data_IF_743154213491
#
_entry.id   IF_743154213491
#
_cell.length_a   1.000
_cell.length_b   1.000
_cell.length_c   1.000
_cell.angle_alpha   90.00
_cell.angle_beta   90.00
_cell.angle_gamma   90.00
#
_symmetry.space_group_name_H-M   'P 1'
#
loop_
_entity.id
_entity.type
_entity.pdbx_description
1 polymer ?
#
# COMPACT_ATOMS: atom_id res chain seq x y z
N UNK A 1 -2.18 21.36 12.18
CA UNK A 1 -2.06 21.42 11.17
C UNK A 1 -2.24 23.27 10.93
N UNK A 2 -2.25 23.63 9.94
CA UNK A 2 -2.28 24.89 9.67
C UNK A 2 -3.35 24.83 8.58
N UNK A 3 -4.32 25.67 8.14
CA UNK A 3 -5.68 25.91 7.72
C UNK A 3 -5.26 27.28 6.70
N UNK A 4 -5.06 27.15 5.54
CA UNK A 4 -4.53 28.37 4.82
C UNK A 4 -5.66 28.45 3.67
N UNK A 5 -6.63 29.86 3.92
CA UNK A 5 -7.60 30.32 2.86
C UNK A 5 -6.96 30.63 1.20
N UNK A 6 -8.07 31.16 0.92
CA UNK A 6 -7.73 31.59 -0.37
C UNK A 6 -7.29 33.08 -0.48
N UNK A 7 -7.52 33.50 0.51
CA UNK A 7 -6.42 34.80 0.45
C UNK A 7 -5.10 34.90 1.55
N UNK A 8 -4.96 34.09 1.70
CA UNK A 8 -3.46 33.11 2.21
C UNK A 8 -3.37 33.52 4.04
N UNK A 9 -4.85 33.48 4.09
CA UNK A 9 -4.90 33.84 5.80
C UNK A 9 -4.65 32.37 6.42
N UNK A 10 -4.03 32.10 7.83
CA UNK A 10 -3.67 30.94 8.24
C UNK A 10 -4.65 30.71 9.66
N UNK A 11 -5.32 29.54 10.13
CA UNK A 11 -6.08 29.06 10.92
C UNK A 11 -5.64 28.12 11.72
N UNK A 12 -4.75 28.10 12.49
CA UNK A 12 -4.56 26.63 13.32
C UNK A 12 -5.56 25.80 13.49
N UNK A 13 -5.39 24.37 13.31
CA UNK A 13 -6.63 23.57 13.96
C UNK A 13 -5.90 22.04 13.40
N UNK A 14 -6.29 21.33 14.85
CA UNK A 14 -5.62 20.19 15.78
C UNK A 14 -6.68 19.27 14.86
N UNK A 15 -6.02 18.41 14.35
CA UNK A 15 -6.49 16.81 13.77
C UNK A 15 -6.69 15.66 14.86
N UNK A 16 -7.81 15.01 14.63
CA UNK A 16 -8.11 14.61 15.45
C UNK A 16 -8.08 12.40 14.89
N UNK A 17 -6.93 11.99 14.72
CA UNK A 17 -6.78 11.14 13.98
C UNK A 17 -7.48 9.40 14.26
N UNK A 18 -7.70 9.55 15.36
CA UNK A 18 -9.03 8.56 16.06
C UNK A 18 -10.16 8.28 15.51
N UNK A 19 -10.66 9.92 14.93
CA UNK A 19 -11.85 10.20 14.79
C UNK A 19 -11.69 11.07 13.48
N UNK A 20 -10.45 10.70 12.54
CA UNK A 20 -11.10 11.28 10.99
C UNK A 20 -11.00 13.04 11.63
N UNK A 21 -11.33 13.94 12.50
CA UNK A 21 -11.85 14.74 12.82
C UNK A 21 -11.01 16.23 12.96
N UNK A 22 -11.44 17.09 12.49
CA UNK A 22 -10.80 18.38 12.75
C UNK A 22 -11.65 19.17 14.39
N UNK A 23 -10.34 19.42 15.25
CA UNK A 23 -11.34 19.84 16.65
C UNK A 23 -10.66 21.24 16.99
N UNK A 24 -9.88 21.53 17.53
CA UNK A 24 -9.35 22.98 18.61
C UNK A 24 -9.46 23.82 16.76
N UNK A 25 -9.72 24.77 16.79
CA UNK A 25 -9.50 25.78 15.94
C UNK A 25 -10.55 25.76 15.05
N UNK A 26 -11.29 24.57 14.38
CA UNK A 26 -11.90 24.28 13.62
C UNK A 26 -13.26 25.24 13.34
N UNK A 27 -13.90 25.64 14.66
CA UNK A 27 -14.80 26.51 15.05
C UNK A 27 -14.56 27.74 14.24
N UNK A 28 -13.50 28.33 14.62
CA UNK A 28 -13.15 29.76 14.55
C UNK A 28 -12.97 29.89 12.32
N UNK A 29 -12.43 28.82 12.02
CA UNK A 29 -12.11 28.88 10.64
C UNK A 29 -13.75 28.25 10.03
N UNK A 30 -14.55 27.94 10.34
CA UNK A 30 -16.23 27.94 10.07
C UNK A 30 -16.63 29.41 10.51
N UNK A 31 -16.61 30.15 11.41
CA UNK A 31 -16.93 31.06 12.17
C UNK A 31 -16.46 32.25 10.54
N UNK A 32 -15.01 32.42 10.81
CA UNK A 32 -14.53 32.93 9.06
C UNK A 32 -15.20 32.87 8.52
N UNK A 33 -15.41 31.69 7.92
CA UNK A 33 -15.70 31.55 6.42
C UNK A 33 -17.31 31.48 6.16
N UNK A 34 -18.25 31.56 7.48
CA UNK A 34 -19.64 31.37 7.35
C UNK A 34 -20.13 30.32 6.57
N UNK A 35 -18.88 29.11 7.09
CA UNK A 35 -19.91 27.60 6.51
C UNK A 35 -21.02 27.53 7.10
N UNK A 36 -22.05 26.75 5.58
CA UNK A 36 -23.26 26.13 6.09
C UNK A 36 -23.17 25.10 5.77
N UNK A 37 -24.48 24.15 6.43
CA UNK A 37 -24.04 23.00 6.18
C UNK A 37 -24.74 22.73 4.06
N UNK A 38 -23.83 21.51 3.78
CA UNK A 38 -23.94 21.55 2.16
C UNK A 38 -22.82 22.19 1.55
N UNK A 39 -21.87 23.29 2.38
CA UNK A 39 -20.40 23.64 1.73
C UNK A 39 -19.78 22.37 1.91
N UNK A 40 -19.07 22.23 0.68
CA UNK A 40 -17.74 21.29 0.14
C UNK A 40 -16.53 22.33 1.05
N UNK A 41 -15.63 21.41 1.26
CA UNK A 41 -14.46 21.76 1.29
C UNK A 41 -13.40 20.34 1.01
N UNK A 42 -12.18 21.65 0.08
CA UNK A 42 -11.42 20.53 -0.18
C UNK A 42 -10.18 20.76 0.40
N UNK A 43 -9.01 20.06 1.43
CA UNK A 43 -8.25 20.21 1.62
C UNK A 43 -6.93 19.63 0.45
N UNK A 44 -5.76 20.29 0.17
CA UNK A 44 -4.79 20.19 -0.87
C UNK A 44 -3.53 20.38 0.86
N UNK A 45 -2.97 19.70 0.50
CA UNK A 45 -1.98 19.80 1.34
C UNK A 45 -0.30 19.85 0.73
N UNK A 46 0.06 20.95 1.62
CA UNK A 46 0.88 22.07 0.40
C UNK A 46 2.45 21.78 0.90
N UNK A 47 2.49 21.84 1.94
CA UNK A 47 3.56 21.17 3.47
C UNK A 47 3.21 20.26 4.42
N UNK A 48 4.15 19.45 4.67
CA UNK A 48 4.16 18.09 6.14
C UNK A 48 3.08 18.69 7.10
N UNK A 49 3.01 19.96 7.55
CA UNK A 49 1.27 20.29 8.25
C UNK A 49 0.79 21.37 7.90
N UNK A 50 0.48 21.71 6.76
CA UNK A 50 0.22 23.03 5.97
C UNK A 50 -1.10 22.74 5.10
N UNK A 51 -2.26 22.86 4.97
CA UNK A 51 -3.29 22.69 4.15
C UNK A 51 -3.75 23.90 3.51
N UNK A 52 -4.17 23.80 1.93
CA UNK A 52 -4.59 24.91 1.56
C UNK A 52 -6.34 24.69 1.27
N UNK A 53 -7.12 25.38 1.44
CA UNK A 53 -8.35 24.79 2.04
C UNK A 53 -9.25 25.63 0.72
N UNK A 54 -9.93 24.73 -0.07
CA UNK A 54 -10.79 25.25 -1.10
C UNK A 54 -12.58 25.38 -0.91
N UNK A 55 -13.36 26.31 -0.61
CA UNK A 55 -14.48 26.37 -0.06
C UNK A 55 -15.34 26.14 -1.81
N UNK A 56 -16.04 25.42 -1.91
CA UNK A 56 -17.17 25.32 -2.95
C UNK A 56 -18.58 25.27 -1.76
N UNK A 57 -19.01 26.26 -2.25
CA UNK A 57 -20.29 26.58 -1.91
C UNK A 57 -21.85 25.89 -1.85
N UNK A 58 -22.72 25.10 -1.41
CA UNK A 58 -23.74 24.62 -1.88
C UNK A 58 -24.60 26.35 -2.51
N UNK A 59 -24.80 25.36 -3.29
CA UNK A 59 -26.28 26.10 -4.22
C UNK A 59 -27.37 26.25 -3.57
N UNK A 60 -27.34 27.70 -3.07
CA UNK A 60 -28.80 28.01 -2.34
C UNK A 60 -29.50 28.54 -3.86
N UNK A 61 -30.44 27.37 -3.75
CA UNK A 61 -31.62 27.86 -4.84
C UNK A 61 -32.71 28.44 -4.20
N UNK A 62 -32.66 29.97 -4.60
CA UNK A 62 -33.77 30.69 -4.12
C UNK A 62 -34.91 31.28 -4.90
N UNK A 63 -35.86 30.28 -4.36
CA UNK A 63 -37.11 29.98 -4.99
C UNK A 63 -37.78 31.70 -5.72
N UNK A 64 -37.78 31.40 -7.21
CA UNK A 64 -38.76 32.29 -7.87
C UNK A 64 -37.98 33.62 -8.27
N UNK A 65 -38.13 33.85 -9.43
CA UNK A 65 -38.49 33.58 -10.92
C UNK A 65 -38.07 33.67 -11.93
N UNK A 66 -37.85 32.86 -13.14
CA UNK A 66 -37.28 33.06 -14.16
C UNK A 66 -35.84 32.71 -14.94
N UNK A 67 -35.88 31.83 -15.90
CA UNK A 67 -35.29 31.50 -17.05
C UNK A 67 -33.59 31.58 -16.55
N UNK A 68 -33.50 29.73 -16.35
CA UNK A 68 -32.55 29.16 -17.63
C UNK A 68 -32.62 28.26 -17.92
N UNK A 69 -33.62 27.78 -18.63
CA UNK A 69 -33.80 26.00 -19.38
C UNK A 69 -32.12 25.00 -19.38
N UNK A 70 -33.01 23.90 -18.79
CA UNK A 70 -31.90 22.78 -19.08
C UNK A 70 -30.89 22.28 -19.05
N UNK A 71 -30.53 21.80 -17.92
CA UNK A 71 -29.94 19.87 -18.67
C UNK A 71 -30.24 19.06 -17.32
N UNK A 72 -31.01 18.46 -17.94
CA UNK A 72 -31.48 17.03 -16.96
C UNK A 72 -30.76 16.11 -17.24
N UNK A 73 -29.55 15.73 -16.27
CA UNK A 73 -29.67 14.30 -16.61
C UNK A 73 -29.88 13.27 -15.54
N UNK A 74 -30.47 12.18 -15.29
CA UNK A 74 -31.16 11.51 -13.89
C UNK A 74 -29.85 10.62 -13.91
N UNK A 75 -29.81 10.28 -12.40
CA UNK A 75 -28.78 9.22 -12.14
C UNK A 75 -29.32 8.70 -10.64
N UNK A 76 -30.74 7.88 -11.20
CA UNK A 76 -31.08 6.66 -9.68
C UNK A 76 -30.21 6.00 -9.22
N UNK A 77 -29.82 6.58 -7.78
CA UNK A 77 -29.78 5.17 -7.07
C UNK A 77 -29.79 6.22 -5.35
N UNK A 78 -30.44 5.04 -4.76
CA UNK A 78 -31.54 5.56 -3.33
C UNK A 78 -30.08 5.57 -2.48
N UNK A 79 -30.29 6.23 -0.90
CA UNK A 79 -29.63 6.52 0.22
C UNK A 79 -29.75 5.55 0.84
N UNK A 80 -28.19 5.26 1.53
CA UNK A 80 -28.16 3.86 2.15
C UNK A 80 -28.27 4.76 3.45
N UNK A 81 -29.93 4.16 4.31
CA UNK A 81 -29.82 4.79 5.33
C UNK A 81 -29.00 4.54 6.63
N UNK A 82 -27.99 5.13 7.40
CA UNK A 82 -27.21 5.34 8.25
C UNK A 82 -28.17 4.42 9.58
N UNK A 83 -28.06 2.95 9.69
CA UNK A 83 -28.80 2.14 10.76
C UNK A 83 -27.47 2.43 11.98
N UNK A 84 -27.85 3.51 12.73
CA UNK A 84 -27.40 3.38 14.06
C UNK A 84 -26.72 2.03 14.81
N UNK A 85 -25.65 1.65 14.87
CA UNK A 85 -24.82 0.10 15.61
C UNK A 85 -24.64 0.80 16.78
N UNK A 86 -24.66 0.31 18.17
CA UNK A 86 -24.81 0.17 19.35
C UNK A 86 -23.18 0.32 19.37
N UNK A 87 -22.03 1.14 19.71
CA UNK A 87 -20.70 0.88 20.58
C UNK A 87 -20.12 -0.36 20.80
N UNK A 88 -19.36 -1.52 20.19
CA UNK A 88 -18.46 -2.33 21.12
C UNK A 88 -17.10 -1.50 20.72
N UNK A 89 -16.81 -1.50 21.98
CA UNK A 89 -15.04 -1.32 22.11
C UNK A 89 -14.07 -2.42 21.75
N UNK A 90 -13.14 -1.83 20.86
CA UNK A 90 -12.16 -2.84 20.05
C UNK A 90 -10.61 -1.70 19.90
N UNK A 91 -9.77 -2.44 20.69
CA UNK A 91 -8.94 -1.98 20.99
C UNK A 91 -7.52 -1.39 19.55
N UNK A 92 -6.87 -0.15 19.81
CA UNK A 92 -6.12 0.34 18.44
C UNK A 92 -5.31 -0.93 17.79
N UNK A 93 -4.53 -1.17 16.45
CA UNK A 93 -3.40 -1.08 16.55
C UNK A 93 -3.32 -0.12 14.84
N UNK A 94 -2.02 0.58 15.02
CA UNK A 94 -1.65 1.52 13.94
C UNK A 94 -1.40 0.89 12.25
N UNK A 95 -1.59 1.78 11.57
CA UNK A 95 -1.08 1.72 9.95
C UNK A 95 -0.44 2.90 9.93
N UNK A 96 0.61 3.23 9.78
CA UNK A 96 0.86 5.00 9.53
C UNK A 96 0.88 4.94 7.60
N UNK A 97 0.38 6.20 7.43
CA UNK A 97 0.44 6.37 5.82
C UNK A 97 1.79 6.47 5.69
N UNK A 98 2.58 5.64 4.74
CA UNK A 98 3.45 5.90 3.57
C UNK A 98 3.64 6.27 2.81
N UNK A 99 4.26 8.07 2.06
CA UNK A 99 4.50 8.72 1.84
C UNK A 99 5.22 7.93 0.58
N UNK A 100 4.28 7.91 -0.34
CA UNK A 100 4.91 7.39 -2.21
C UNK A 100 6.08 8.74 -2.81
N UNK A 101 7.73 8.51 -2.65
CA UNK A 101 8.12 9.25 -3.02
C UNK A 101 8.05 8.96 -4.50
N UNK A 102 8.23 9.54 -5.75
CA UNK A 102 8.18 9.51 -7.21
C UNK A 102 9.71 8.88 -7.60
N UNK A 103 9.53 7.42 -7.91
CA UNK A 103 10.83 6.98 -8.83
C UNK A 103 10.51 7.63 -10.09
N UNK A 104 11.44 8.26 -10.44
CA UNK A 104 11.50 8.20 -12.26
C UNK A 104 12.88 7.01 -12.42
N UNK A 105 12.37 6.50 -13.90
CA UNK A 105 13.35 5.16 -14.12
C UNK A 105 13.70 6.01 -15.82
N UNK A 106 14.89 5.57 -15.92
CA UNK A 106 15.58 6.42 -17.31
C UNK A 106 15.69 4.42 -17.52
N UNK A 107 15.38 4.61 -19.06
CA UNK A 107 15.49 3.36 -20.05
C UNK A 107 16.91 2.80 -20.18
N UNK A 108 17.85 2.14 -20.51
CA UNK A 108 18.46 1.40 -21.02
C UNK A 108 18.82 -0.06 -21.37
N UNK A 109 18.94 0.06 -23.06
CA UNK A 109 19.39 -1.59 -22.91
C UNK A 109 20.26 -2.33 -22.39
N UNK A 110 20.94 -3.69 -23.13
CA UNK A 110 22.14 -4.39 -23.44
C UNK A 110 22.32 -4.96 -22.21
N UNK A 111 22.90 -6.84 -22.99
CA UNK A 111 23.25 -7.75 -22.94
C UNK A 111 23.65 -8.45 -21.75
N UNK A 112 23.34 -9.84 -22.11
CA UNK A 112 24.30 -10.63 -21.74
C UNK A 112 25.45 -11.12 -21.14
N UNK A 113 25.89 -11.40 -20.01
CA UNK A 113 26.73 -12.53 -19.97
C UNK A 113 26.88 -13.37 -18.75
N UNK A 114 26.08 -15.17 -18.81
CA UNK A 114 27.06 -15.81 -18.68
C UNK A 114 27.83 -16.45 -16.82
N UNK A 115 27.19 -17.60 -16.95
CA UNK A 115 28.53 -18.84 -16.59
C UNK A 115 29.23 -19.15 -14.94
N UNK A 116 28.19 -19.85 -14.41
CA UNK A 116 29.10 -21.10 -13.75
C UNK A 116 28.89 -22.39 -13.75
N UNK A 117 28.94 -23.52 -14.78
CA UNK A 117 28.62 -24.81 -14.81
C UNK A 117 30.33 -25.48 -14.51
N UNK A 118 30.36 -25.96 -13.78
CA UNK A 118 31.78 -27.31 -13.75
C UNK A 118 31.03 -28.74 -13.97
N UNK A 119 32.11 -28.92 -14.90
CA UNK A 119 32.55 -30.61 -15.19
C UNK A 119 32.25 -31.60 -14.81
N UNK A 120 31.60 -32.97 -14.65
CA UNK A 120 31.90 -34.18 -14.57
C UNK A 120 32.28 -34.64 -15.60
N UNK A 121 33.27 -35.41 -16.34
CA UNK A 121 33.75 -36.38 -17.09
C UNK A 121 34.67 -37.30 -16.37
N UNK A 122 33.69 -38.64 -16.70
CA UNK A 122 34.80 -39.89 -17.18
C UNK A 122 36.09 -40.39 -15.73
N UNK A 123 36.01 -41.96 -15.69
CA UNK A 123 35.40 -43.10 -16.04
C UNK A 123 36.17 -43.85 -15.15
N UNK A 124 35.04 -44.99 -14.73
CA UNK A 124 35.61 -46.22 -14.59
C UNK A 124 36.27 -47.07 -14.12
N UNK A 125 35.96 -48.06 -12.95
CA UNK A 125 36.27 -49.47 -13.30
C UNK A 125 35.63 -50.02 -11.83
N UNK A 126 34.80 -51.11 -11.59
CA UNK A 126 34.79 -52.79 -11.34
C UNK A 126 34.39 -53.21 -10.38
N UNK A 127 33.55 -53.35 -9.51
CA UNK A 127 33.25 -55.20 -9.65
C UNK A 127 33.21 -55.87 -7.82
N UNK A 128 32.22 -56.13 -7.69
CA UNK A 128 32.01 -57.54 -6.63
C UNK A 128 32.47 -57.87 -5.37
N UNK A 129 32.09 -58.19 -4.56
CA UNK A 129 31.84 -59.50 -4.00
C UNK A 129 30.81 -59.66 -3.13
N UNK A 130 29.68 -60.58 -2.84
CA UNK A 130 29.22 -60.94 -1.71
C UNK A 130 30.14 -62.13 -0.70
N UNK A 131 29.33 -62.04 0.32
CA UNK A 131 29.41 -63.14 1.53
C UNK A 131 28.05 -62.86 2.52
N UNK A 132 27.38 -64.17 3.04
CA UNK A 132 26.76 -64.19 3.84
C UNK A 132 27.60 -64.75 5.18
N UNK A 133 27.30 -64.10 6.38
CA UNK A 133 27.25 -65.08 7.36
C UNK A 133 25.79 -65.30 8.57
N UNK A 134 25.70 -66.32 8.52
CA UNK A 134 24.24 -66.91 9.28
C UNK A 134 24.39 -65.78 10.52
N UNK A 135 22.95 -65.71 10.85
CA UNK A 135 22.12 -65.79 12.15
C UNK A 135 23.22 -66.40 13.33
N UNK A 136 22.58 -66.12 14.46
CA UNK A 136 22.41 -66.73 15.94
C UNK A 136 22.22 -65.81 17.10
N UNK A 137 21.17 -66.34 17.56
CA UNK A 137 20.71 -65.01 18.57
C UNK A 137 21.74 -65.29 20.00
N UNK A 138 21.75 -64.17 20.88
CA UNK A 138 21.90 -64.05 22.10
C UNK A 138 21.68 -62.59 22.45
N UNK A 139 20.40 -61.82 23.47
CA UNK A 139 20.31 -62.11 24.28
C UNK A 139 20.75 -61.30 25.55
N UNK A 140 19.83 -60.75 25.97
CA UNK A 140 20.52 -59.71 27.19
C UNK A 140 20.96 -58.61 27.12
N UNK A 141 20.17 -57.43 26.93
CA UNK A 141 20.50 -56.68 27.01
C UNK A 141 18.85 -55.71 27.24
N UNK A 142 17.95 -56.29 27.54
CA UNK A 142 16.30 -55.85 28.11
C UNK A 142 16.80 -54.62 29.33
N UNK A 143 17.05 -53.09 29.00
CA UNK A 143 17.31 -52.39 30.69
C UNK A 143 17.77 -51.06 29.89
N UNK A 144 17.27 -50.57 28.90
CA UNK A 144 17.13 -49.21 28.11
C UNK A 144 15.51 -49.11 27.71
N UNK A 145 15.02 -49.52 28.65
CA UNK A 145 13.04 -48.72 28.79
C UNK A 145 13.49 -47.28 28.72
N UNK A 146 13.22 -46.96 27.37
CA UNK A 146 12.82 -45.77 27.12
C UNK A 146 12.68 -44.23 28.40
N UNK A 147 13.65 -43.61 28.52
CA UNK A 147 14.21 -42.48 28.99
C UNK A 147 14.29 -41.37 28.16
N UNK A 148 13.30 -40.94 26.89
CA UNK A 148 13.40 -40.05 26.42
C UNK A 148 11.52 -39.46 27.05
N UNK A 149 11.67 -39.36 28.22
CA UNK A 149 9.95 -38.60 28.27
C UNK A 149 9.96 -37.72 27.60
N UNK A 150 9.14 -37.95 26.69
CA UNK A 150 8.01 -36.88 25.93
C UNK A 150 8.10 -35.76 26.75
N UNK A 151 8.90 -34.85 27.18
CA UNK A 151 8.79 -33.21 27.65
C UNK A 151 7.37 -32.87 26.65
N UNK A 152 6.41 -32.52 27.56
CA UNK A 152 5.14 -31.69 27.15
C UNK A 152 5.89 -30.35 27.05
N UNK A 153 5.65 -29.48 25.87
CA UNK A 153 6.53 -28.43 25.26
C UNK A 153 6.21 -27.26 26.64
N UNK A 154 5.00 -27.50 26.84
CA UNK A 154 4.28 -26.41 28.42
C UNK A 154 5.81 -26.54 29.55
N UNK A 155 6.45 -27.61 29.47
CA UNK A 155 7.33 -27.35 30.82
C UNK A 155 8.80 -26.76 30.31
N UNK A 156 9.21 -26.84 28.95
CA UNK A 156 10.20 -26.00 28.72
C UNK A 156 10.01 -24.64 28.77
N UNK A 157 10.34 -23.99 29.83
CA UNK A 157 10.72 -22.68 30.40
C UNK A 157 12.07 -22.09 29.84
N UNK A 158 12.81 -22.32 29.58
CA UNK A 158 14.19 -21.61 29.17
C UNK A 158 14.69 -22.13 27.77
N UNK A 159 15.27 -21.30 27.14
CA UNK A 159 16.50 -22.12 26.02
C UNK A 159 17.66 -22.86 26.56
N UNK A 160 17.69 -22.60 27.97
CA UNK A 160 18.67 -23.92 28.29
C UNK A 160 18.40 -25.17 28.75
N UNK A 161 16.92 -25.08 28.48
CA UNK A 161 16.20 -26.68 28.76
C UNK A 161 15.83 -27.01 27.54
N UNK A 162 15.69 -26.34 26.15
CA UNK A 162 15.51 -26.38 24.93
C UNK A 162 16.44 -27.50 24.42
N UNK A 163 15.46 -28.76 24.04
CA UNK A 163 16.61 -30.29 23.51
C UNK A 163 15.35 -30.21 22.64
N UNK A 164 16.42 -30.32 21.25
CA UNK A 164 15.81 -30.92 19.93
C UNK A 164 16.00 -32.45 19.44
N UNK A 165 14.90 -33.35 19.60
CA UNK A 165 15.18 -34.68 19.32
C UNK A 165 14.41 -34.93 18.31
N UNK A 166 15.13 -36.00 17.08
CA UNK A 166 14.31 -36.25 15.95
C UNK A 166 14.96 -37.62 15.96
N UNK A 167 14.13 -38.81 16.22
CA UNK A 167 14.36 -40.54 16.13
C UNK A 167 15.57 -41.10 17.23
N UNK A 168 14.87 -39.98 18.57
CA UNK A 168 15.68 -40.41 19.59
C UNK A 168 17.40 -39.65 19.70
N UNK A 169 17.67 -39.10 18.49
CA UNK A 169 19.18 -38.42 18.64
C UNK A 169 19.12 -36.80 18.86
N UNK A 170 19.60 -36.57 19.66
CA UNK A 170 19.51 -34.70 19.67
C UNK A 170 20.45 -34.44 18.13
N UNK A 171 19.85 -32.85 18.39
CA UNK A 171 20.21 -32.25 17.16
C UNK A 171 20.85 -31.28 17.42
N UNK A 172 22.02 -31.34 16.91
CA UNK A 172 23.18 -29.48 17.40
C UNK A 172 22.78 -28.88 16.03
N UNK A 173 22.07 -27.84 16.91
CA UNK A 173 22.35 -26.72 15.58
C UNK A 173 23.30 -25.60 16.13
N UNK A 174 23.49 -24.52 15.37
CA UNK A 174 24.27 -23.03 15.84
C UNK A 174 23.32 -22.15 16.91
N UNK A 175 23.44 -21.73 17.92
CA UNK A 175 22.86 -20.80 18.82
C UNK A 175 21.88 -19.76 18.62
N UNK A 176 22.42 -19.13 17.27
CA UNK A 176 21.58 -18.41 16.93
C UNK A 176 20.20 -19.12 16.07
N UNK A 177 20.21 -20.10 15.19
CA UNK A 177 19.42 -21.24 14.68
C UNK A 177 18.54 -21.83 15.86
N UNK A 178 19.38 -22.32 16.95
CA UNK A 178 18.36 -23.01 18.18
C UNK A 178 17.49 -21.70 18.75
N UNK A 179 18.00 -20.89 18.66
CA UNK A 179 17.37 -19.31 19.70
C UNK A 179 16.14 -18.92 18.63
N UNK A 180 16.35 -18.75 17.66
CA UNK A 180 14.78 -18.79 16.38
C UNK A 180 14.24 -19.35 16.89
N UNK A 181 14.48 -20.70 16.47
CA UNK A 181 13.78 -22.07 16.15
C UNK A 181 12.98 -22.15 17.61
N UNK A 182 13.42 -21.60 18.80
CA UNK A 182 12.91 -21.86 20.12
C UNK A 182 11.67 -20.57 19.90
N UNK A 183 11.79 -19.74 19.96
CA UNK A 183 10.80 -18.20 19.22
C UNK A 183 10.01 -18.48 18.48
N UNK A 184 10.29 -19.64 17.76
CA UNK A 184 9.00 -20.33 16.75
C UNK A 184 8.17 -21.33 16.99
N UNK A 185 9.00 -22.01 18.46
CA UNK A 185 8.28 -23.32 18.81
C UNK A 185 7.32 -22.95 20.15
N UNK A 186 7.46 -21.34 20.39
CA UNK A 186 6.97 -20.48 21.42
C UNK A 186 5.74 -19.88 21.27
N UNK A 187 5.92 -19.46 19.83
CA UNK A 187 4.69 -19.10 19.21
C UNK A 187 3.62 -19.66 18.59
N UNK A 188 4.31 -20.93 18.45
CA UNK A 188 2.81 -22.38 18.07
C UNK A 188 2.41 -22.77 19.48
N UNK A 189 3.10 -22.42 20.21
CA UNK A 189 3.33 -23.36 21.88
C UNK A 189 3.37 -24.98 21.81
N UNK A 190 4.56 -25.30 21.02
CA UNK A 190 4.51 -26.88 20.46
C UNK A 190 6.18 -27.03 19.74
N UNK A 191 6.81 -28.18 19.82
CA UNK A 191 8.00 -28.58 18.91
C UNK A 191 7.35 -28.68 17.74
N UNK A 192 7.96 -27.66 16.61
CA UNK A 192 7.50 -27.95 14.91
C UNK A 192 7.97 -28.88 14.42
N UNK A 193 8.71 -29.71 14.78
CA UNK A 193 9.31 -31.28 14.27
C UNK A 193 8.86 -32.00 14.72
N UNK A 194 7.43 -32.25 15.74
CA UNK A 194 7.35 -33.69 16.74
C UNK A 194 6.60 -34.83 15.89
N UNK A 195 6.05 -34.16 14.09
CA UNK A 195 5.22 -35.20 13.09
C UNK A 195 6.33 -35.23 12.45
N UNK A 196 7.65 -35.02 12.48
CA UNK A 196 8.50 -35.41 10.97
C UNK A 196 8.64 -37.01 10.93
N UNK A 197 8.89 -37.19 9.52
CA UNK A 197 9.10 -38.69 9.89
C UNK A 197 10.07 -39.43 10.35
N UNK A 198 9.74 -40.42 10.50
CA UNK A 198 10.99 -41.45 11.39
C UNK A 198 12.04 -41.78 10.32
N UNK A 199 11.92 -41.68 8.80
CA UNK A 199 12.41 -42.03 8.25
C UNK A 199 13.69 -40.76 7.87
N UNK A 200 13.42 -39.89 8.61
CA UNK A 200 14.67 -38.61 8.05
C UNK A 200 15.51 -38.64 9.33
N UNK A 201 16.58 -38.76 8.33
CA UNK A 201 18.29 -38.77 9.23
C UNK A 201 18.25 -37.28 10.37
N UNK A 202 18.31 -37.41 11.32
CA UNK A 202 19.16 -36.07 12.22
C UNK A 202 19.65 -35.00 11.62
N UNK A 203 20.58 -35.36 10.42
CA UNK A 203 20.97 -34.15 10.06
C UNK A 203 20.10 -33.59 8.66
N UNK A 204 19.44 -34.35 8.08
CA UNK A 204 18.60 -33.53 7.48
C UNK A 204 17.06 -33.08 7.92
N UNK A 205 16.70 -33.34 9.42
CA UNK A 205 16.16 -32.77 10.12
C UNK A 205 16.46 -31.56 10.65
N UNK A 206 17.58 -31.36 11.00
CA UNK A 206 18.77 -30.14 11.28
C UNK A 206 18.68 -29.10 10.06
N UNK A 207 18.71 -29.72 9.24
CA UNK A 207 18.45 -28.85 7.84
C UNK A 207 17.74 -28.21 7.49
N UNK A 208 16.24 -28.79 7.79
CA UNK A 208 14.65 -28.57 7.30
C UNK A 208 14.76 -27.62 8.36
N UNK A 209 15.00 -27.85 9.94
CA UNK A 209 14.87 -26.33 10.93
C UNK A 209 15.77 -25.27 10.68
N UNK A 210 16.72 -25.58 10.04
CA UNK A 210 17.59 -24.37 9.82
C UNK A 210 17.13 -23.38 8.43
N UNK A 211 16.85 -24.27 7.82
CA UNK A 211 15.94 -23.91 6.67
C UNK A 211 14.41 -22.87 6.88
N UNK A 212 14.22 -23.20 7.76
CA UNK A 212 12.29 -22.69 7.95
C UNK A 212 12.79 -21.20 9.07
N UNK A 213 13.63 -21.92 10.22
CA UNK A 213 14.15 -20.39 10.76
C UNK A 213 14.63 -19.20 9.42
N UNK A 214 15.74 -19.46 8.74
CA UNK A 214 15.67 -18.71 7.77
C UNK A 214 14.63 -18.38 6.58
N UNK A 215 13.51 -18.62 6.31
CA UNK A 215 12.51 -18.55 5.63
C UNK A 215 11.57 -17.55 6.59
N UNK A 216 11.59 -18.30 7.59
CA UNK A 216 10.83 -17.86 8.88
C UNK A 216 10.90 -15.63 9.23
N UNK A 217 12.68 -15.79 8.87
CA UNK A 217 13.25 -14.59 8.82
C UNK A 217 12.44 -13.90 7.66
N UNK A 218 13.04 -14.79 7.02
CA UNK A 218 13.30 -13.42 5.53
C UNK A 218 10.93 -13.51 5.53
N UNK A 219 10.62 -14.07 5.95
CA UNK A 219 8.88 -13.73 6.21
C UNK A 219 8.40 -12.61 6.84
N UNK A 220 9.21 -12.49 8.14
CA UNK A 220 9.55 -11.46 9.16
C UNK A 220 10.13 -10.21 8.69
N UNK A 221 11.16 -10.22 7.71
CA UNK A 221 11.63 -8.67 7.11
C UNK A 221 11.38 -8.76 5.82
N UNK A 222 10.20 -9.12 5.17
CA UNK A 222 9.70 -8.81 3.91
C UNK A 222 9.30 -7.67 3.67
N UNK A 223 9.43 -7.41 2.52
CA UNK A 223 9.04 -5.50 2.48
C UNK A 223 8.36 -5.51 0.97
N UNK A 224 7.41 -4.55 0.49
CA UNK A 224 6.57 -4.00 -0.34
C UNK A 224 7.41 -4.33 -1.86
N UNK A 225 8.85 -4.53 -1.59
CA UNK A 225 9.57 -4.79 -2.85
C UNK A 225 10.34 -5.94 -3.08
N UNK A 226 9.67 -6.86 -1.96
CA UNK A 226 10.00 -8.54 -1.96
C UNK A 226 9.70 -8.97 -3.41
N UNK A 227 10.27 -9.85 -4.12
CA UNK A 227 9.89 -10.27 -5.13
C UNK A 227 8.59 -11.30 -5.22
N UNK A 228 7.65 -11.60 -6.41
CA UNK A 228 6.73 -12.55 -6.07
C UNK A 228 7.76 -14.00 -6.40
N UNK A 229 8.43 -13.88 -6.90
CA UNK A 229 9.43 -15.13 -7.03
C UNK A 229 10.01 -16.06 -5.80
N UNK A 230 10.45 -14.78 -4.75
CA UNK A 230 11.01 -15.45 -3.45
C UNK A 230 10.05 -15.85 -3.02
N UNK A 231 8.47 -15.16 -2.57
CA UNK A 231 7.67 -15.69 -2.23
C UNK A 231 6.95 -16.84 -2.49
N UNK A 232 6.80 -17.05 -3.84
CA UNK A 232 6.63 -18.86 -4.66
C UNK A 232 7.80 -19.84 -3.85
N UNK A 233 8.87 -19.67 -3.94
CA UNK A 233 9.92 -20.18 -3.70
C UNK A 233 9.57 -20.68 -2.24
N UNK A 234 9.92 -19.95 -1.64
CA UNK A 234 9.30 -19.93 -0.06
C UNK A 234 8.28 -21.26 0.06
N UNK A 235 6.91 -20.58 -0.28
CA UNK A 235 5.71 -21.49 -0.38
C UNK A 235 6.01 -22.68 -0.68
N UNK A 236 6.85 -22.74 -2.11
CA UNK A 236 6.97 -24.70 -2.42
C UNK A 236 7.92 -25.49 -1.09
N UNK A 237 8.93 -24.29 -0.48
CA UNK A 237 9.65 -24.98 0.57
C UNK A 237 8.96 -25.19 1.86
N UNK A 238 7.91 -24.42 2.15
CA UNK A 238 7.36 -24.71 3.11
C UNK A 238 6.29 -25.83 2.65
N UNK A 239 5.87 -26.04 1.64
CA UNK A 239 4.69 -27.17 1.59
C UNK A 239 5.86 -28.27 1.47
N UNK A 240 6.58 -28.26 0.77
CA UNK A 240 7.71 -29.66 1.14
C UNK A 240 7.80 -30.26 2.49
N UNK A 241 8.34 -29.31 3.75
CA UNK A 241 8.43 -29.43 4.58
C UNK A 241 7.25 -30.01 5.41
N UNK A 242 6.10 -29.49 5.23
CA UNK A 242 4.92 -30.10 5.44
C UNK A 242 5.02 -31.16 5.78
N UNK A 243 5.15 -31.99 3.95
CA UNK A 243 4.75 -33.07 3.74
C UNK A 243 5.54 -34.01 4.73
N UNK A 244 7.06 -33.41 4.80
CA UNK A 244 7.78 -34.46 5.48
C UNK A 244 7.47 -33.97 7.32
N UNK A 245 6.28 -33.95 7.64
CA UNK A 245 5.62 -33.49 8.72
C UNK A 245 6.48 -32.11 9.83
N UNK A 246 6.70 -31.33 9.04
CA UNK A 246 6.97 -30.07 9.91
C UNK A 246 5.81 -29.34 10.09
N UNK A 247 5.47 -28.80 11.65
CA UNK A 247 4.53 -27.93 11.35
C UNK A 247 5.26 -26.42 11.02
N UNK A 248 4.52 -26.17 10.12
CA UNK A 248 4.98 -24.69 9.56
C UNK A 248 3.21 -24.22 8.50
N UNK A 249 2.52 -24.68 8.83
CA UNK A 249 1.03 -24.13 8.40
C UNK A 249 0.69 -22.81 8.85
N UNK A 250 1.37 -21.93 10.34
CA UNK A 250 1.30 -21.31 10.13
C UNK A 250 2.15 -19.79 9.14
N UNK A 251 3.69 -20.59 9.01
CA UNK A 251 4.45 -19.66 8.21
C UNK A 251 3.42 -19.41 6.73
N UNK A 252 3.39 -20.45 6.26
CA UNK A 252 2.64 -20.51 5.19
C UNK A 252 1.15 -19.65 4.52
N UNK A 253 0.00 -19.59 6.15
CA UNK A 253 -0.94 -18.96 6.28
C UNK A 253 -0.52 -17.74 6.39
N UNK A 254 0.43 -16.78 7.03
CA UNK A 254 1.36 -15.67 7.39
C UNK A 254 1.57 -15.54 5.82
N UNK A 255 2.54 -16.13 4.88
CA UNK A 255 3.24 -15.76 3.37
C UNK A 255 2.20 -15.66 2.38
N UNK A 256 0.99 -16.55 2.90
CA UNK A 256 -0.57 -15.83 2.13
C UNK A 256 -1.34 -14.97 2.20
N UNK A 257 -0.85 -14.52 3.72
CA UNK A 257 -1.78 -12.58 3.67
C UNK A 257 -0.75 -11.98 3.10
N UNK A 258 0.74 -12.20 3.14
CA UNK A 258 1.45 -11.16 2.58
C UNK A 258 1.46 -11.05 1.07
N UNK A 259 1.14 -11.92 0.63
CA UNK A 259 1.06 -12.21 -0.97
C UNK A 259 -0.48 -11.44 -1.19
N UNK A 260 -1.37 -11.63 -0.44
CA UNK A 260 -2.88 -10.48 -1.08
C UNK A 260 -2.56 -9.48 -0.63
N UNK A 261 -1.74 -8.47 0.34
CA UNK A 261 -1.78 -7.78 0.77
C UNK A 261 -0.92 -7.07 -0.37
N UNK A 262 0.20 -7.17 -0.91
CA UNK A 262 1.00 -6.80 -1.95
C UNK A 262 0.13 -6.92 -2.85
N UNK A 263 -0.68 -7.71 -3.10
CA UNK A 263 -1.57 -7.42 -5.06
C UNK A 263 -2.31 -6.52 -4.60
N UNK A 264 -3.39 -6.51 -3.62
CA UNK A 264 -4.62 -5.88 -3.35
C UNK A 264 -3.80 -3.81 -2.97
N UNK A 265 -2.40 -3.95 -2.77
CA UNK A 265 -1.74 -2.81 -2.56
C UNK A 265 -1.64 -2.26 -4.29
N UNK A 266 -0.73 -3.37 -4.55
CA UNK A 266 -0.46 -3.17 -6.59
C UNK A 266 -1.67 -2.33 -7.44
N UNK A 267 -3.18 -3.79 -7.24
CA UNK A 267 -3.89 -2.82 -7.93
C UNK A 267 -4.73 -1.85 -7.27
N UNK A 268 -4.83 -1.12 -5.81
CA UNK A 268 -5.04 0.20 -5.65
C UNK A 268 -3.97 1.34 -6.05
N UNK A 269 -2.78 1.35 -6.31
CA UNK A 269 -2.08 1.54 -6.78
C UNK A 269 -2.06 1.66 -8.33
N UNK A 270 -2.21 1.28 -9.01
CA UNK A 270 -2.48 0.96 -10.24
C UNK A 270 -3.90 2.43 -10.47
N UNK A 271 -4.88 2.06 -9.93
CA UNK A 271 -5.89 2.08 -10.02
C UNK A 271 -6.08 3.63 -9.92
N UNK A 272 -5.51 3.73 -8.61
CA UNK A 272 -4.87 5.51 -8.52
C UNK A 272 -4.56 6.34 -9.48
N UNK A 273 -3.33 5.28 -9.91
CA UNK A 273 -2.57 6.15 -11.23
C UNK A 273 -3.57 6.67 -12.35
N UNK A 274 -4.54 5.59 -12.49
CA UNK A 274 -5.54 5.76 -13.58
C UNK A 274 -6.24 6.68 -13.71
N UNK A 275 -7.06 6.98 -12.02
CA UNK A 275 -8.01 7.93 -11.88
C UNK A 275 -7.11 9.01 -12.24
N UNK A 276 -5.99 9.55 -11.65
CA UNK A 276 -5.53 10.85 -11.90
C UNK A 276 -4.49 10.78 -13.20
N UNK A 277 -4.86 9.71 -14.28
CA UNK A 277 -4.29 10.03 -15.11
C UNK A 277 -5.43 10.76 -16.25
N UNK A 278 -6.94 10.27 -16.00
CA UNK A 278 -8.52 10.93 -16.41
C UNK A 278 -8.31 12.04 -16.08
N UNK A 279 -8.46 12.45 -14.55
CA UNK A 279 -8.23 14.36 -14.03
C UNK A 279 -7.65 14.70 -14.93
N UNK A 280 -5.89 14.25 -15.16
CA UNK A 280 -5.55 15.55 -16.03
C UNK A 280 -5.77 15.58 -17.08
N UNK A 281 -6.03 14.61 -17.79
CA UNK A 281 -6.60 14.38 -19.02
C UNK A 281 -8.16 15.44 -19.32
N UNK A 282 -8.77 15.98 -18.63
CA UNK A 282 -10.19 16.41 -18.06
C UNK A 282 -10.00 17.86 -17.89
N UNK A 283 -8.28 17.99 -16.67
CA UNK A 283 -8.36 19.57 -16.99
C UNK A 283 -7.78 20.46 -18.21
N UNK A 284 -7.29 19.49 -18.75
CA UNK A 284 -6.32 19.93 -20.10
C UNK A 284 -7.39 20.55 -20.85
N UNK A 285 -8.06 19.52 -21.17
CA UNK A 285 -9.40 19.92 -21.98
C UNK A 285 -10.11 21.02 -21.78
N UNK A 286 -10.36 20.98 -20.21
CA UNK A 286 -10.97 22.69 -19.73
C UNK A 286 -10.63 23.75 -20.03
N UNK A 287 -8.41 23.58 -19.92
CA UNK A 287 -7.97 24.56 -20.09
C UNK A 287 -7.75 25.06 -21.63
N UNK A 288 -7.45 23.99 -22.71
CA UNK A 288 -7.93 24.54 -23.78
C UNK A 288 -9.56 25.17 -23.73
N UNK A 289 -10.37 24.67 -23.57
CA UNK A 289 -11.37 25.15 -24.22
C UNK A 289 -12.08 26.84 -23.19
N UNK A 290 -10.89 26.88 -21.97
CA UNK A 290 -10.84 28.17 -21.79
C UNK A 290 -9.89 29.44 -22.12
N UNK A 291 -8.79 28.78 -22.82
CA UNK A 291 -8.46 29.87 -23.63
C UNK A 291 -8.92 29.87 -24.82
N UNK A 292 -9.75 29.48 -25.43
CA UNK A 292 -10.66 29.58 -26.80
C UNK A 292 -11.25 30.80 -26.27
N UNK A 293 -12.20 30.37 -25.26
CA UNK A 293 -13.41 31.20 -24.74
C UNK A 293 -12.25 32.85 -24.82
N UNK A 294 -11.36 32.57 -23.93
CA UNK A 294 -10.57 34.47 -23.61
C UNK A 294 -9.85 34.73 -25.16
N UNK A 295 -9.42 33.59 -26.15
CA UNK A 295 -9.40 34.60 -27.67
C UNK A 295 -10.60 35.12 -28.17
N UNK A 296 -11.66 34.31 -28.13
CA UNK A 296 -12.78 34.90 -28.72
C UNK A 296 -13.45 36.31 -27.99
N UNK A 297 -13.39 36.78 -25.98
CA UNK A 297 -13.12 38.00 -25.88
C UNK A 297 -12.00 38.38 -26.05
N UNK A 298 -10.99 38.60 -26.34
CA UNK A 298 -9.88 39.42 -26.63
C UNK A 298 -10.28 40.11 -28.10
N UNK A 299 -10.63 39.23 -28.78
CA UNK A 299 -10.88 39.81 -30.31
C UNK A 299 -12.41 40.79 -30.17
N UNK A 300 -13.09 40.08 -29.34
CA UNK A 300 -14.47 41.26 -29.19
C UNK A 300 -14.31 42.58 -28.19
N UNK A 301 -13.18 42.59 -28.00
CA UNK A 301 -12.71 44.09 -27.24
C UNK A 301 -12.02 44.39 -27.83
N UNK A 302 -11.52 44.23 -28.45
CA UNK A 302 -10.31 44.84 -29.89
C UNK A 302 -11.48 45.83 -30.72
N UNK A 303 -12.46 44.69 -31.60
CA UNK A 303 -13.70 45.27 -31.98
C UNK A 303 -14.37 46.47 -31.20
N UNK A 304 -14.77 46.44 -30.11
CA UNK A 304 -14.81 47.64 -29.57
C UNK A 304 -14.31 48.87 -29.40
N UNK A 305 -13.26 48.43 -29.08
CA UNK A 305 -12.07 49.97 -29.03
C UNK A 305 -12.08 50.30 -30.22
N UNK A 306 -11.97 49.70 -31.35
CA UNK A 306 -12.15 50.09 -32.70
C UNK A 306 -13.34 51.27 -32.84
N UNK A 307 -14.25 50.15 -32.51
CA UNK A 307 -16.07 51.11 -32.61
C UNK A 307 -16.12 52.05 -31.82
N UNK A 308 -14.99 52.15 -30.95
CA UNK A 308 -15.34 53.39 -29.71
C UNK A 308 -14.48 54.80 -30.10
N UNK A 309 -13.03 54.22 -31.10
CA UNK A 309 -12.30 55.62 -31.80
C UNK A 309 -13.25 55.96 -33.07
N UNK A 310 -13.72 55.11 -33.84
CA UNK A 310 -14.50 55.41 -34.91
C UNK A 310 -15.66 56.67 -34.36
N UNK A 311 -16.75 55.98 -33.06
CA UNK A 311 -17.02 57.07 -32.99
C UNK A 311 -17.28 58.39 -32.33
N UNK A 312 -15.67 58.37 -31.74
CA UNK A 312 -15.12 59.62 -31.23
C UNK A 312 -14.70 60.37 -31.98
N UNK A 313 -14.03 59.91 -33.52
CA UNK A 313 -13.64 60.47 -34.73
C UNK A 313 -15.04 61.05 -35.27
N UNK A 314 -16.15 60.24 -35.10
CA UNK A 314 -16.86 61.07 -35.96
C UNK A 314 -17.82 62.03 -34.83
N UNK A 315 -17.80 61.99 -33.83
CA UNK A 315 -18.57 62.92 -32.78
C UNK A 315 -17.44 64.48 -32.96
N UNK A 316 -15.65 64.40 -32.98
CA UNK A 316 -15.13 65.27 -33.44
C UNK A 316 -15.92 66.04 -34.56
N UNK A 317 -16.03 65.42 -35.69
CA UNK A 317 -15.89 65.58 -37.03
C UNK A 317 -17.57 66.61 -36.62
N UNK A 318 -18.47 66.06 -35.76
CA UNK A 318 -19.95 66.58 -36.08
C UNK A 318 -19.91 68.19 -35.34
N UNK A 319 -18.61 67.80 -33.86
CA UNK A 319 -18.48 69.72 -33.20
C UNK A 319 -17.65 70.01 -34.18
N UNK A 320 -16.88 70.46 -35.43
CA UNK A 320 -16.08 70.90 -36.02
C UNK A 320 -17.70 71.53 -36.98
N UNK A 321 -18.29 70.57 -37.67
CA UNK A 321 -19.27 71.13 -38.65
C UNK A 321 -19.86 72.18 -37.77
N UNK A 322 -20.72 71.77 -36.21
CA UNK A 322 -21.53 72.86 -35.53
C UNK A 322 -20.74 73.76 -35.38
N UNK A 323 -19.74 74.26 -35.50
CA UNK A 323 -18.46 74.85 -34.95
C UNK A 323 -18.51 76.01 -36.35
N UNK A 324 -18.59 75.35 -37.33
CA UNK A 324 -18.47 76.00 -39.05
C UNK A 324 -19.71 77.02 -39.10
N UNK A 325 -20.75 76.21 -38.40
CA UNK A 325 -22.33 76.65 -38.74
C UNK A 325 -22.25 78.46 -37.75
N UNK A 326 -22.07 77.71 -36.64
CA UNK A 326 -22.44 78.86 -35.77
C UNK A 326 -21.45 80.07 -35.99
N UNK A 327 -20.46 80.13 -36.42
CA UNK A 327 -19.05 81.38 -37.17
C UNK A 327 -19.48 81.58 -38.53
N UNK A 328 -20.47 81.18 -39.09
CA UNK A 328 -21.09 81.35 -40.46
C UNK A 328 -22.07 82.63 -40.31
N UNK A 329 -21.44 83.71 -41.81
CA UNK A 329 -22.09 85.14 -41.63
C UNK A 329 -23.81 84.89 -41.66
N UNK A 330 -24.30 85.90 -41.04
CA UNK A 330 -25.63 86.11 -41.50
C UNK A 330 -26.67 86.69 -42.81
#
# INVERSE_FOLDING_TARGET
MTLEDESGKEYKATYIAERTALSAGWKAFSAGHKLVEGDVLVFHLVSSSKFKVYIVRAFKSKKVDDSFSSLNVNVHAKPIRSRRMKRRKRTAKNAGCLELFPLNLPSANVENNSLMLLDTKNEHLVDQSENDSKELSSGLVDGIRSLASIIDFQEVKSIDSFIITVNGSRIELSEHHKTKYYELCCSQNSFLHDHLLKSISSKLAAEIIAQTVKIAEAIKGCKLSTSQADYLLWDKTLKGFELLGMNVGFLQARLNRLMTLSSELQEAVESERYRISLEQDHMKDEKKCLEVKLMKLKEAMHRLDAEIESLKANAEKHELMFQEEVNAAW
#
